data_IF_232192266051
#
_entry.id   IF_232192266051
#
_cell.length_a   1.000
_cell.length_b   1.000
_cell.length_c   1.000
_cell.angle_alpha   90.00
_cell.angle_beta   90.00
_cell.angle_gamma   90.00
#
_symmetry.space_group_name_H-M   'P 1'
#
loop_
_entity.id
_entity.type
_entity.pdbx_description
1 polymer ?
#
# COMPACT_ATOMS: atom_id res chain seq x y z
N UNK A 1 -7.98 44.50 1.26
CA UNK A 1 -9.50 44.89 0.22
C UNK A 1 -9.91 43.95 0.88
N UNK A 2 -11.32 44.11 1.60
CA UNK A 2 -12.24 43.39 1.81
C UNK A 2 -13.27 43.24 0.39
N UNK A 3 -13.28 41.96 -0.02
CA UNK A 3 -14.49 41.67 -1.48
C UNK A 3 -16.13 40.96 -0.51
N UNK A 4 -17.17 41.50 -0.71
CA UNK A 4 -18.00 40.95 -0.08
C UNK A 4 -18.98 40.23 -1.28
N UNK A 5 -18.84 39.05 -0.94
CA UNK A 5 -20.27 38.21 -1.80
C UNK A 5 -21.00 37.35 -1.54
N UNK A 6 -21.93 37.47 -2.16
CA UNK A 6 -22.91 36.52 -1.27
C UNK A 6 -22.79 34.97 -1.75
N UNK A 7 -23.58 34.28 -1.34
CA UNK A 7 -23.30 32.92 -1.28
C UNK A 7 -24.75 32.14 -1.22
N UNK A 8 -25.20 31.68 -1.83
CA UNK A 8 -26.14 30.28 -1.38
C UNK A 8 -26.16 28.92 -1.00
N UNK A 9 -26.17 28.60 0.21
CA UNK A 9 -25.78 26.95 0.40
C UNK A 9 -27.42 26.74 1.16
N UNK A 10 -27.10 25.09 0.55
CA UNK A 10 -28.51 24.56 0.99
C UNK A 10 -28.31 23.91 2.26
N UNK A 11 -29.66 23.86 3.42
CA UNK A 11 -29.85 23.86 4.86
C UNK A 11 -28.98 22.89 5.05
N UNK A 12 -28.78 21.33 4.64
CA UNK A 12 -27.80 20.25 4.32
C UNK A 12 -26.16 20.41 4.55
N UNK A 13 -25.56 21.52 3.71
CA UNK A 13 -24.37 22.28 3.77
C UNK A 13 -24.46 22.60 5.18
N UNK A 14 -25.51 23.97 5.44
CA UNK A 14 -25.41 24.82 6.43
C UNK A 14 -25.05 23.81 7.59
N UNK A 15 -25.70 22.90 7.89
CA UNK A 15 -26.05 22.17 9.05
C UNK A 15 -24.62 21.31 9.34
N UNK A 16 -23.38 21.23 8.56
CA UNK A 16 -22.11 20.46 8.12
C UNK A 16 -21.08 21.97 8.86
N UNK A 17 -21.73 22.91 8.46
CA UNK A 17 -20.87 24.49 8.88
C UNK A 17 -20.87 24.81 10.29
N UNK A 18 -22.16 24.11 11.10
CA UNK A 18 -22.41 24.73 11.80
C UNK A 18 -21.57 24.44 13.34
N UNK A 19 -20.82 23.76 13.51
CA UNK A 19 -19.98 23.53 14.26
C UNK A 19 -18.22 24.56 13.99
N UNK A 20 -18.51 25.27 13.19
CA UNK A 20 -17.82 25.93 12.83
C UNK A 20 -18.00 27.76 12.78
N UNK A 21 -19.12 27.89 12.55
CA UNK A 21 -19.76 29.16 12.83
C UNK A 21 -19.81 29.04 14.17
N UNK A 22 -20.36 27.83 14.64
CA UNK A 22 -20.27 28.33 16.49
C UNK A 22 -19.01 28.52 17.07
N UNK A 23 -18.15 28.27 16.53
CA UNK A 23 -16.50 28.33 16.90
C UNK A 23 -16.23 29.58 17.06
N UNK A 24 -17.19 30.31 15.91
CA UNK A 24 -16.56 31.63 15.48
C UNK A 24 -18.04 32.48 15.82
N UNK A 25 -18.44 32.32 17.11
CA UNK A 25 -19.49 32.98 17.76
C UNK A 25 -20.58 33.50 16.82
N UNK A 26 -20.78 32.87 16.05
CA UNK A 26 -22.00 33.29 14.74
C UNK A 26 -21.35 33.83 13.42
N UNK A 27 -19.68 33.94 13.07
CA UNK A 27 -19.98 34.38 12.27
C UNK A 27 -19.01 33.48 11.02
N UNK A 28 -19.91 33.83 9.82
CA UNK A 28 -19.45 32.61 8.90
C UNK A 28 -18.62 32.92 8.11
N UNK A 29 -17.85 34.32 7.98
CA UNK A 29 -16.97 34.69 6.78
C UNK A 29 -15.94 34.33 7.73
N UNK A 30 -15.84 34.32 9.12
CA UNK A 30 -14.20 34.08 9.37
C UNK A 30 -14.25 32.38 9.85
N UNK A 31 -15.37 31.64 9.93
CA UNK A 31 -15.36 29.95 9.74
C UNK A 31 -14.97 29.75 8.29
N UNK A 32 -15.61 30.49 6.99
CA UNK A 32 -15.23 30.45 5.53
C UNK A 32 -13.63 30.65 5.71
N UNK A 33 -13.08 31.99 6.56
CA UNK A 33 -11.50 32.00 6.19
C UNK A 33 -10.59 30.95 6.51
N UNK A 34 -11.38 30.27 7.69
CA UNK A 34 -10.49 29.44 8.11
C UNK A 34 -10.75 28.30 7.27
N UNK A 35 -11.71 27.60 6.61
CA UNK A 35 -11.62 26.47 6.20
C UNK A 35 -10.51 26.98 4.30
N UNK A 36 -11.11 27.93 3.86
CA UNK A 36 -9.82 28.84 3.01
C UNK A 36 -8.80 28.67 3.42
N UNK A 37 -8.29 29.42 4.38
CA UNK A 37 -7.07 28.80 5.03
C UNK A 37 -6.40 27.84 5.32
N UNK A 38 -7.14 26.58 5.74
CA UNK A 38 -6.81 25.51 5.59
C UNK A 38 -6.61 24.59 4.80
N UNK A 39 -7.56 24.76 3.92
CA UNK A 39 -7.18 24.14 2.17
C UNK A 39 -5.99 25.18 1.71
N UNK A 40 -6.03 26.04 1.60
CA UNK A 40 -4.67 27.08 0.94
C UNK A 40 -3.59 26.29 1.62
N UNK A 41 -3.02 25.89 2.66
CA UNK A 41 -2.17 25.42 3.69
C UNK A 41 -1.77 23.67 2.92
N UNK A 42 -3.18 22.92 2.87
CA UNK A 42 -2.50 21.77 2.54
C UNK A 42 -2.73 21.98 1.06
N UNK A 43 -3.10 22.78 0.58
CA UNK A 43 -2.55 22.43 -1.15
C UNK A 43 -0.88 22.82 -1.52
N UNK A 44 -0.91 23.78 -0.84
CA UNK A 44 1.13 24.77 -1.24
C UNK A 44 2.07 24.01 -0.56
N UNK A 45 1.94 22.84 0.76
CA UNK A 45 2.89 22.25 1.69
C UNK A 45 2.35 20.99 1.92
N UNK A 46 3.26 19.91 1.73
CA UNK A 46 3.29 18.55 2.11
C UNK A 46 3.96 18.17 3.67
N UNK A 47 4.63 19.25 4.09
CA UNK A 47 4.80 19.85 5.63
C UNK A 47 4.01 20.01 6.35
N UNK A 48 2.64 20.36 5.59
CA UNK A 48 1.72 21.04 7.12
C UNK A 48 0.85 20.16 7.78
N UNK A 49 1.39 18.58 7.00
CA UNK A 49 0.70 17.77 8.72
C UNK A 49 1.30 18.12 9.56
N UNK A 50 2.37 18.79 10.00
CA UNK A 50 3.29 19.38 11.08
C UNK A 50 2.34 20.23 11.76
N UNK A 51 2.15 21.05 11.55
CA UNK A 51 1.39 22.44 12.00
C UNK A 51 0.00 21.64 12.44
N UNK A 52 -0.67 21.00 11.50
CA UNK A 52 -1.93 20.45 11.29
C UNK A 52 -1.64 19.44 13.08
N UNK A 53 -0.59 18.56 12.97
CA UNK A 53 -0.50 18.00 14.22
C UNK A 53 -0.40 19.06 15.56
N UNK A 54 0.33 20.06 15.32
CA UNK A 54 0.52 21.00 16.98
C UNK A 54 -0.96 21.98 16.66
N UNK A 55 -1.55 21.85 15.81
CA UNK A 55 -3.61 22.23 15.74
C UNK A 55 -4.08 20.83 16.54
N UNK A 56 -3.57 19.72 16.92
CA UNK A 56 -4.30 18.69 17.27
C UNK A 56 -3.93 19.23 18.76
N UNK A 57 -2.94 19.76 19.52
CA UNK A 57 -2.73 19.68 20.77
C UNK A 57 -3.18 21.37 21.30
N UNK A 58 -3.67 21.95 20.33
CA UNK A 58 -4.04 23.27 21.16
C UNK A 58 -5.32 23.78 20.12
N UNK A 59 -6.34 23.69 20.95
CA UNK A 59 -7.82 24.34 20.77
C UNK A 59 -8.23 24.89 19.69
N UNK A 60 -7.53 24.64 17.96
CA UNK A 60 -7.28 24.73 16.67
C UNK A 60 -8.36 23.96 16.00
N UNK A 61 -9.63 23.19 16.37
CA UNK A 61 -10.66 22.04 16.10
C UNK A 61 -10.66 22.01 14.36
N UNK A 62 -9.87 21.20 13.79
CA UNK A 62 -9.86 20.34 12.96
C UNK A 62 -11.33 19.31 12.81
N UNK A 63 -12.61 20.19 12.06
CA UNK A 63 -13.64 18.93 12.22
C UNK A 63 -13.15 17.36 11.98
N UNK A 64 -14.20 16.42 12.55
CA UNK A 64 -13.77 15.42 12.15
C UNK A 64 -14.16 14.92 10.56
N UNK A 65 -14.14 15.28 10.09
CA UNK A 65 -14.25 15.12 8.79
C UNK A 65 -13.03 15.40 8.15
N UNK A 66 -12.14 16.36 8.60
CA UNK A 66 -11.06 16.51 7.92
C UNK A 66 -10.08 15.56 8.83
N UNK A 67 -10.22 15.72 10.02
CA UNK A 67 -8.94 14.37 10.20
C UNK A 67 -9.60 12.99 9.59
N UNK A 68 -10.74 12.63 9.04
CA UNK A 68 -10.67 11.41 9.11
C UNK A 68 -10.38 11.12 7.50
N UNK A 69 -10.61 12.64 6.90
CA UNK A 69 -10.10 12.23 5.62
C UNK A 69 -8.20 12.06 5.45
N UNK A 70 -7.52 12.96 6.34
CA UNK A 70 -6.64 12.83 6.77
C UNK A 70 -6.46 11.20 6.45
N UNK A 71 -6.76 11.12 7.90
CA UNK A 71 -6.37 9.18 7.93
C UNK A 71 -6.67 8.39 6.79
N UNK A 72 -7.75 8.72 6.00
CA UNK A 72 -7.63 8.07 4.91
C UNK A 72 -6.68 8.17 3.62
N UNK A 73 -6.19 9.22 3.83
CA UNK A 73 -4.68 10.14 2.81
C UNK A 73 -3.88 9.22 3.34
N UNK A 74 -3.33 8.78 4.84
CA UNK A 74 -2.19 8.69 5.57
C UNK A 74 -2.10 7.24 5.29
N UNK A 75 -3.26 6.15 4.65
CA UNK A 75 -3.24 5.02 4.89
C UNK A 75 -2.09 4.29 4.20
N UNK A 76 -2.03 2.95 5.29
CA UNK A 76 -0.45 2.11 4.39
C UNK A 76 1.01 2.97 4.23
N UNK A 77 0.83 4.18 4.85
CA UNK A 77 2.39 5.21 5.51
C UNK A 77 2.26 4.72 6.63
N UNK A 78 3.72 4.92 6.92
CA UNK A 78 4.65 4.76 8.60
C UNK A 78 4.39 6.14 8.68
N UNK A 79 4.42 6.49 10.36
CA UNK A 79 4.34 7.63 10.82
C UNK A 79 6.37 7.84 11.20
N UNK A 80 6.54 9.55 10.59
CA UNK A 80 7.70 9.27 10.85
C UNK A 80 7.80 9.25 12.09
N UNK A 81 9.31 8.51 13.06
CA UNK A 81 9.81 8.61 14.28
C UNK A 81 9.71 10.31 14.85
N UNK A 82 10.19 11.08 14.21
CA UNK A 82 9.48 12.57 14.84
C UNK A 82 8.61 13.21 15.22
N UNK A 83 7.89 12.94 14.24
CA UNK A 83 6.67 12.99 14.61
C UNK A 83 5.48 12.08 15.27
N UNK A 84 5.82 11.09 15.27
CA UNK A 84 5.65 9.90 16.41
C UNK A 84 5.91 10.26 17.92
N UNK A 85 6.84 11.01 17.83
CA UNK A 85 7.55 11.36 19.34
C UNK A 85 6.66 12.70 19.53
N UNK A 86 6.50 13.45 18.83
CA UNK A 86 5.40 14.99 18.61
C UNK A 86 4.21 14.22 19.60
N UNK A 87 3.38 13.20 19.28
CA UNK A 87 2.29 12.44 19.21
C UNK A 87 2.39 12.06 20.75
N UNK A 88 3.02 10.68 21.02
CA UNK A 88 3.38 10.62 21.53
C UNK A 88 4.71 10.46 22.26
N UNK A 89 5.09 11.04 23.63
CA UNK A 89 6.16 11.91 24.21
C UNK A 89 6.33 10.65 24.79
N UNK A 90 7.59 9.83 24.30
CA UNK A 90 8.69 8.69 24.96
C UNK A 90 9.06 9.25 25.92
N UNK A 91 9.30 10.31 26.60
CA UNK A 91 9.48 10.53 28.16
C UNK A 91 8.60 10.93 28.72
N UNK A 92 7.37 10.79 28.88
CA UNK A 92 6.30 11.39 29.47
C UNK A 92 5.61 9.78 29.75
N UNK A 93 5.41 9.01 28.50
CA UNK A 93 4.74 8.02 28.34
C UNK A 93 5.56 7.14 28.28
N UNK A 94 6.18 6.14 29.15
CA UNK A 94 6.88 5.32 29.56
C UNK A 94 6.32 3.98 29.93
N UNK A 95 4.83 3.97 30.92
CA UNK A 95 4.04 2.72 30.92
C UNK A 95 3.30 2.41 29.76
N UNK A 96 2.70 1.09 29.30
CA UNK A 96 2.07 0.54 28.54
C UNK A 96 0.48 1.26 29.27
N UNK A 97 0.31 1.15 30.41
CA UNK A 97 -0.66 1.63 31.27
C UNK A 97 -1.13 3.33 30.98
N UNK A 98 -0.49 4.21 30.70
CA UNK A 98 -0.05 5.38 30.35
C UNK A 98 -0.29 5.43 28.96
N UNK A 99 0.07 4.84 28.35
CA UNK A 99 -0.09 4.55 26.45
C UNK A 99 -1.76 4.57 26.54
N UNK A 100 -2.21 3.56 26.89
CA UNK A 100 -3.72 3.26 26.83
C UNK A 100 -4.46 4.31 27.78
N UNK A 101 -4.23 4.83 28.50
CA UNK A 101 -5.38 5.80 28.69
C UNK A 101 -4.86 7.16 28.23
N UNK A 102 -3.52 7.57 27.76
CA UNK A 102 -3.41 8.56 27.04
C UNK A 102 -4.03 8.58 25.24
N UNK A 103 -3.92 6.90 25.01
CA UNK A 103 -5.19 6.78 23.64
C UNK A 103 -6.49 6.94 24.36
N UNK A 104 -6.66 6.69 25.31
CA UNK A 104 -8.40 6.64 25.65
C UNK A 104 -8.86 8.48 26.18
N UNK A 105 -8.11 9.30 25.91
CA UNK A 105 -7.86 10.32 26.76
C UNK A 105 -7.96 11.54 24.91
N UNK A 106 -7.27 10.80 24.12
CA UNK A 106 -6.76 11.11 22.77
C UNK A 106 -7.94 10.78 21.97
N UNK A 107 -8.82 9.59 22.37
CA UNK A 107 -9.81 9.47 20.98
C UNK A 107 -11.50 9.44 21.73
N UNK A 108 -11.35 10.15 23.51
CA UNK A 108 -12.79 10.65 23.66
C UNK A 108 -12.62 12.12 23.41
N UNK A 109 -11.78 12.66 23.53
CA UNK A 109 -11.72 14.01 23.26
C UNK A 109 -12.10 15.17 21.38
N UNK A 110 -12.25 13.62 20.84
CA UNK A 110 -12.64 13.84 19.17
C UNK A 110 -13.60 12.81 18.52
N UNK A 111 -14.29 12.36 19.57
CA UNK A 111 -15.60 11.45 18.59
C UNK A 111 -15.05 10.77 18.20
N UNK A 112 -14.23 9.89 18.66
CA UNK A 112 -13.14 9.05 17.66
C UNK A 112 -14.39 7.42 17.97
N UNK A 113 -14.95 7.01 18.78
CA UNK A 113 -15.74 5.79 18.98
C UNK A 113 -14.92 4.46 19.21
N UNK A 114 -13.51 4.68 19.78
CA UNK A 114 -12.50 3.52 19.50
C UNK A 114 -12.44 3.45 20.89
N UNK A 115 -12.12 1.90 21.15
CA UNK A 115 -11.60 1.39 22.54
C UNK A 115 -10.27 1.14 21.96
N UNK A 116 -9.19 1.57 23.09
CA UNK A 116 -7.80 0.63 22.94
C UNK A 116 -7.57 0.20 23.96
N UNK A 117 -7.19 -1.16 23.96
CA UNK A 117 -6.92 -2.21 25.21
C UNK A 117 -5.14 -2.48 25.06
N UNK A 118 -4.41 -2.53 25.87
CA UNK A 118 -3.10 -2.91 26.10
C UNK A 118 -3.03 -4.05 26.72
N UNK A 119 -3.21 -5.92 26.74
CA UNK A 119 -3.38 -6.68 27.48
C UNK A 119 -2.38 -7.92 27.11
N UNK A 120 -2.36 -8.85 27.84
CA UNK A 120 -1.43 -10.47 27.95
C UNK A 120 -0.15 -9.43 27.68
N UNK A 121 0.67 -8.95 28.75
CA UNK A 121 2.14 -8.37 28.60
C UNK A 121 2.74 -8.67 30.20
N UNK A 122 4.07 -9.43 30.28
CA UNK A 122 4.48 -9.96 31.58
C UNK A 122 5.23 -8.54 32.35
N UNK A 123 5.15 -6.92 31.60
CA UNK A 123 6.16 -5.96 32.29
C UNK A 123 5.18 -4.37 31.53
N UNK A 124 5.33 -3.86 32.33
CA UNK A 124 4.08 -2.64 32.14
C UNK A 124 5.37 -1.71 31.35
N UNK A 125 6.88 -1.86 31.34
CA UNK A 125 7.87 -0.43 30.77
C UNK A 125 8.58 -1.22 29.89
N UNK A 126 8.49 -2.54 30.03
CA UNK A 126 9.43 -3.48 28.68
C UNK A 126 8.98 -4.78 28.83
N UNK A 127 7.92 -5.01 28.04
CA UNK A 127 7.37 -6.46 28.03
C UNK A 127 8.02 -7.13 26.63
N UNK A 128 8.08 -8.18 27.39
CA UNK A 128 8.86 -9.36 26.25
C UNK A 128 7.63 -9.78 25.22
N UNK A 129 6.38 -9.43 25.44
CA UNK A 129 5.32 -9.65 24.98
C UNK A 129 4.25 -9.00 25.16
N UNK A 130 3.26 -8.39 23.91
CA UNK A 130 2.24 -7.66 24.42
C UNK A 130 1.08 -8.31 23.66
N UNK A 131 0.00 -8.10 23.81
CA UNK A 131 -0.91 -7.77 22.40
C UNK A 131 -2.23 -6.28 22.66
N UNK A 132 -2.05 -5.52 21.77
CA UNK A 132 -2.68 -4.75 21.76
C UNK A 132 -4.27 -5.02 20.64
N UNK A 133 -5.36 -4.49 21.33
CA UNK A 133 -6.46 -4.68 20.81
C UNK A 133 -7.51 -3.39 20.53
N UNK A 134 -7.83 -2.99 19.17
CA UNK A 134 -8.72 -2.14 19.24
C UNK A 134 -9.87 -1.98 18.62
N UNK A 135 -10.97 -1.72 18.52
CA UNK A 135 -13.10 -1.54 18.39
C UNK A 135 -12.79 -0.67 18.24
N UNK A 136 -13.89 -0.59 17.26
CA UNK A 136 -14.36 0.83 17.06
C UNK A 136 -15.44 0.73 15.75
N UNK A 137 -16.08 1.99 15.22
CA UNK A 137 -16.66 1.80 14.24
C UNK A 137 -16.27 2.39 13.06
N UNK A 138 -14.95 2.86 12.46
CA UNK A 138 -14.31 3.10 11.75
C UNK A 138 -13.07 2.40 11.62
N UNK A 139 -12.92 1.34 10.42
CA UNK A 139 -11.39 0.73 9.84
C UNK A 139 -10.70 1.90 10.00
N UNK A 140 -10.69 2.59 9.43
CA UNK A 140 -9.52 3.81 9.00
C UNK A 140 -8.89 4.43 10.22
N UNK A 141 -9.91 4.20 11.56
CA UNK A 141 -9.79 5.00 12.72
C UNK A 141 -9.04 4.09 13.39
N UNK A 142 -9.44 2.84 13.37
CA UNK A 142 -8.79 1.65 14.04
C UNK A 142 -7.35 1.15 13.58
N UNK A 143 -7.27 1.40 12.29
CA UNK A 143 -5.79 1.14 11.22
C UNK A 143 -4.53 2.13 11.82
N UNK A 144 -5.16 3.65 11.79
CA UNK A 144 -4.29 4.20 11.89
C UNK A 144 -3.73 4.16 13.77
N UNK A 145 -4.99 3.91 14.62
CA UNK A 145 -4.33 4.32 15.97
C UNK A 145 -3.62 2.81 16.42
N UNK A 146 -3.76 1.58 15.15
CA UNK A 146 -2.94 0.44 15.26
C UNK A 146 -1.53 1.03 14.78
N UNK A 147 -1.68 1.52 13.47
CA UNK A 147 0.04 1.88 13.31
C UNK A 147 0.65 2.55 14.18
N UNK A 148 -0.04 3.82 15.06
CA UNK A 148 0.63 5.00 15.92
C UNK A 148 0.78 3.90 17.52
N UNK A 149 0.18 3.34 17.58
CA UNK A 149 0.51 2.45 18.99
C UNK A 149 1.94 1.35 18.54
N UNK A 150 1.90 1.03 17.50
CA UNK A 150 2.63 -0.52 17.04
C UNK A 150 3.82 0.54 16.62
N UNK A 151 3.99 1.93 15.98
CA UNK A 151 5.00 2.17 15.72
C UNK A 151 6.18 2.58 17.29
N UNK A 152 5.15 3.48 18.18
CA UNK A 152 5.39 3.58 19.27
C UNK A 152 6.25 2.23 20.38
N UNK A 153 5.61 1.13 20.31
CA UNK A 153 5.79 -0.03 21.01
C UNK A 153 7.07 -0.92 20.14
N UNK A 154 7.72 -0.48 18.54
CA UNK A 154 8.64 -0.83 17.71
C UNK A 154 9.58 -0.05 17.95
N UNK A 155 9.96 1.11 18.26
CA UNK A 155 10.86 2.31 18.27
C UNK A 155 11.31 2.30 19.59
N UNK A 156 9.93 2.33 20.35
CA UNK A 156 10.49 2.64 21.73
C UNK A 156 10.46 1.50 23.12
N UNK A 157 9.82 0.42 22.29
CA UNK A 157 9.52 -0.55 23.25
C UNK A 157 10.50 -2.29 22.44
N UNK A 158 11.31 -1.84 21.68
CA UNK A 158 11.99 -2.90 20.98
C UNK A 158 10.94 -4.63 20.62
N UNK A 159 9.75 -3.70 20.10
CA UNK A 159 8.94 -5.06 20.06
C UNK A 159 8.89 -5.48 18.26
N UNK A 160 8.50 -6.16 17.96
CA UNK A 160 8.33 -6.43 16.00
C UNK A 160 6.75 -7.33 16.44
N UNK A 161 6.10 -6.78 15.47
CA UNK A 161 4.80 -7.41 15.17
C UNK A 161 4.60 -8.97 14.56
N UNK A 162 4.11 -9.89 15.29
CA UNK A 162 4.09 -10.82 14.73
C UNK A 162 3.03 -11.50 14.16
N UNK A 163 2.07 -11.07 14.27
CA UNK A 163 0.79 -11.45 13.76
C UNK A 163 -0.38 -9.98 14.01
N UNK A 164 -0.96 -9.77 13.10
CA UNK A 164 -2.01 -8.77 12.80
C UNK A 164 -3.29 -9.32 12.22
N UNK A 165 -4.25 -9.50 13.13
CA UNK A 165 -5.88 -9.32 12.94
C UNK A 165 -6.74 -8.98 12.48
N UNK A 166 -7.08 -8.91 11.43
CA UNK A 166 -8.54 -7.51 10.98
C UNK A 166 -9.60 -8.22 10.99
N UNK A 167 -10.23 -7.34 11.38
CA UNK A 167 -12.11 -7.63 11.35
C UNK A 167 -12.77 -6.73 10.67
N UNK A 168 -14.13 -6.58 10.87
CA UNK A 168 -14.62 -5.30 10.37
C UNK A 168 -14.61 -3.93 11.03
N UNK A 169 -14.74 -4.49 12.64
CA UNK A 169 -14.85 -3.30 13.72
C UNK A 169 -13.65 -3.50 14.71
N UNK A 170 -12.47 -4.47 14.73
CA UNK A 170 -11.72 -4.74 15.95
C UNK A 170 -10.17 -5.02 14.42
N UNK A 171 -9.63 -4.27 15.60
CA UNK A 171 -7.92 -5.29 14.87
C UNK A 171 -7.32 -5.65 16.41
N UNK A 172 -6.37 -6.57 16.02
CA UNK A 172 -5.55 -7.07 17.09
C UNK A 172 -4.36 -7.79 16.32
N UNK A 173 -3.34 -6.70 17.67
CA UNK A 173 -1.89 -7.00 16.98
C UNK A 173 -1.21 -7.74 17.96
N UNK A 174 -0.50 -8.57 17.97
CA UNK A 174 0.21 -9.48 18.96
C UNK A 174 1.92 -9.38 18.72
N UNK A 175 2.65 -8.96 19.94
CA UNK A 175 4.23 -8.16 19.62
C UNK A 175 5.06 -9.29 20.38
N UNK A 176 6.11 -9.45 20.22
CA UNK A 176 6.98 -9.84 20.74
C UNK A 176 8.18 -9.21 20.88
N UNK A 177 9.24 -8.99 22.14
CA UNK A 177 10.76 -8.78 22.06
C UNK A 177 11.26 -9.16 20.73
N UNK A 178 11.78 -7.95 20.61
CA UNK A 178 13.23 -7.81 19.00
C UNK A 178 13.96 -6.98 19.41
N UNK A 179 15.01 -7.56 19.99
CA UNK A 179 16.59 -6.90 20.00
C UNK A 179 16.92 -5.99 18.66
N UNK A 180 16.73 -6.92 17.38
CA UNK A 180 17.51 -6.29 16.52
C UNK A 180 16.24 -5.32 15.55
N UNK A 181 16.75 -4.22 15.89
CA UNK A 181 15.49 -3.01 15.26
C UNK A 181 15.18 -2.52 13.68
N UNK A 182 16.22 -3.65 13.41
CA UNK A 182 15.78 -3.52 11.52
C UNK A 182 15.11 -4.26 11.19
N UNK A 183 14.87 -5.70 11.71
CA UNK A 183 13.48 -6.68 11.86
C UNK A 183 12.64 -6.57 12.67
N UNK A 184 12.58 -5.52 13.96
CA UNK A 184 11.65 -4.67 14.60
C UNK A 184 10.80 -3.46 13.63
N UNK A 185 12.00 -3.34 12.79
CA UNK A 185 11.50 -2.21 12.04
C UNK A 185 10.52 -2.60 10.90
N UNK A 186 11.13 -3.76 10.24
CA UNK A 186 10.76 -4.37 9.22
C UNK A 186 8.98 -4.71 9.17
N UNK A 187 8.64 -5.54 10.50
CA UNK A 187 7.44 -5.75 11.04
C UNK A 187 6.38 -4.78 10.48
N UNK A 188 7.18 -3.33 10.70
CA UNK A 188 6.21 -2.09 10.95
C UNK A 188 5.64 -2.29 9.10
N UNK A 189 6.73 -2.24 8.37
CA UNK A 189 6.13 -2.23 7.27
C UNK A 189 5.13 -3.16 6.77
N UNK A 190 5.88 -4.11 7.08
CA UNK A 190 5.29 -5.67 6.50
C UNK A 190 3.50 -5.39 6.74
N UNK A 191 2.83 -4.70 8.36
CA UNK A 191 1.96 -4.90 8.19
C UNK A 191 0.62 -3.51 8.51
N UNK A 192 1.65 -2.60 8.52
CA UNK A 192 1.00 -0.85 8.18
C UNK A 192 1.91 -0.12 7.35
N UNK A 193 2.56 -0.86 6.61
CA UNK A 193 3.64 0.48 5.66
C UNK A 193 3.62 -0.32 3.94
N UNK A 194 2.22 -0.60 3.54
CA UNK A 194 2.02 -1.00 2.38
C UNK A 194 1.91 0.10 1.43
N UNK A 195 2.15 1.25 1.70
CA UNK A 195 2.60 2.65 0.65
C UNK A 195 3.59 3.25 0.94
N UNK A 196 4.59 2.24 2.00
CA UNK A 196 5.95 3.32 2.62
C UNK A 196 6.58 2.96 1.06
N UNK A 197 6.99 1.68 0.62
CA UNK A 197 8.23 1.76 -0.30
C UNK A 197 7.78 2.56 -1.53
N UNK A 198 5.99 2.35 -2.05
CA UNK A 198 5.31 2.70 -3.21
C UNK A 198 5.66 4.40 -2.94
N UNK A 199 5.45 4.79 -2.01
CA UNK A 199 5.49 6.55 -1.38
C UNK A 199 6.79 6.73 -1.82
N UNK A 200 7.70 6.00 -1.32
CA UNK A 200 9.29 6.80 -0.96
C UNK A 200 9.52 6.48 -2.77
N UNK A 201 9.19 6.19 -3.75
CA UNK A 201 9.67 5.60 -5.07
C UNK A 201 9.34 6.86 -5.56
N UNK A 202 8.04 6.72 -5.43
CA UNK A 202 7.28 8.52 -5.90
C UNK A 202 8.10 9.72 -5.74
N UNK A 203 8.24 9.98 -4.47
CA UNK A 203 9.02 10.84 -3.73
C UNK A 203 10.32 11.43 -4.50
N UNK A 204 11.31 10.35 -4.43
CA UNK A 204 12.60 10.20 -4.90
C UNK A 204 12.63 10.65 -6.17
N UNK A 205 11.69 9.75 -7.30
CA UNK A 205 11.59 10.63 -9.36
C UNK A 205 10.21 11.22 -9.18
N UNK A 206 9.72 12.04 -8.52
CA UNK A 206 8.44 12.59 -8.64
C UNK A 206 8.14 12.88 -10.49
N UNK A 207 8.86 13.62 -10.66
CA UNK A 207 8.45 14.41 -12.00
C UNK A 207 8.27 13.03 -13.17
N UNK A 208 9.51 12.33 -12.45
CA UNK A 208 9.47 10.37 -13.46
C UNK A 208 7.90 10.05 -13.47
N UNK A 209 7.66 10.05 -12.65
CA UNK A 209 6.10 9.60 -12.03
C UNK A 209 5.38 10.01 -11.82
N UNK A 210 4.93 10.81 -12.07
CA UNK A 210 3.78 12.50 -12.76
C UNK A 210 3.88 12.04 -14.18
N UNK A 211 5.29 11.96 -14.62
CA UNK A 211 5.19 11.72 -16.55
C UNK A 211 4.67 10.85 -17.00
N UNK A 212 5.05 9.39 -16.14
CA UNK A 212 4.15 7.78 -16.55
C UNK A 212 3.14 8.09 -16.38
N UNK A 213 2.53 8.51 -15.09
CA UNK A 213 1.08 8.17 -14.71
C UNK A 213 0.20 9.19 -15.40
N UNK A 214 0.29 10.35 -16.02
CA UNK A 214 -0.05 10.66 -17.64
C UNK A 214 -0.57 10.06 -18.56
N UNK A 215 0.83 9.92 -18.67
CA UNK A 215 1.09 8.75 -20.45
C UNK A 215 -0.06 7.73 -19.97
N UNK A 216 0.07 7.00 -19.09
CA UNK A 216 -0.93 5.86 -18.85
C UNK A 216 -2.15 6.17 -18.80
N UNK A 217 -2.56 7.23 -18.10
CA UNK A 217 -4.10 8.15 -18.19
C UNK A 217 -4.43 8.66 -19.77
N UNK A 218 -3.43 8.61 -20.39
CA UNK A 218 -4.08 9.87 -21.55
C UNK A 218 -3.98 8.43 -22.63
N UNK A 219 -3.47 7.02 -22.57
CA UNK A 219 -3.61 5.83 -23.33
C UNK A 219 -4.35 4.96 -22.95
N UNK A 220 -5.31 5.40 -21.71
CA UNK A 220 -6.38 4.56 -21.10
C UNK A 220 -5.87 3.22 -21.03
N UNK A 221 -4.45 3.22 -20.58
CA UNK A 221 -3.51 2.21 -19.99
C UNK A 221 -3.22 1.25 -21.26
N UNK A 222 -3.54 1.09 -22.18
CA UNK A 222 -3.00 1.11 -23.45
C UNK A 222 -1.55 0.84 -24.07
N UNK A 223 -0.73 0.58 -23.20
CA UNK A 223 1.05 1.08 -23.29
C UNK A 223 1.28 -0.69 -22.42
N UNK A 224 2.52 -0.63 -23.03
CA UNK A 224 3.62 -1.93 -22.84
C UNK A 224 4.35 -1.15 -22.26
N UNK A 225 4.80 -1.53 -21.15
CA UNK A 225 6.34 -1.24 -20.85
C UNK A 225 7.37 -2.67 -20.63
N UNK A 226 8.05 -2.17 -21.22
CA UNK A 226 9.36 -3.22 -21.68
C UNK A 226 10.64 -2.75 -21.45
N UNK A 227 11.41 -3.80 -20.57
CA UNK A 227 13.17 -3.65 -20.07
C UNK A 227 13.66 -2.90 -21.18
N UNK A 228 14.68 -1.74 -21.13
CA UNK A 228 15.06 -1.17 -21.94
C UNK A 228 16.32 -2.66 -22.71
N UNK A 229 16.85 -2.91 -22.00
CA UNK A 229 17.62 -4.17 -22.73
C UNK A 229 16.69 -5.08 -23.49
N UNK A 230 15.33 -5.45 -22.97
CA UNK A 230 14.52 -5.86 -24.13
C UNK A 230 14.21 -5.22 -25.06
N UNK A 231 13.95 -3.94 -25.03
CA UNK A 231 14.07 -2.86 -26.33
C UNK A 231 15.19 -2.70 -27.40
N UNK A 232 16.59 -3.04 -26.70
CA UNK A 232 17.03 -3.24 -27.12
C UNK A 232 17.32 -4.15 -28.72
N UNK A 233 17.16 -5.03 -27.70
CA UNK A 233 16.78 -6.40 -28.46
C UNK A 233 15.79 -6.86 -29.64
N UNK A 234 14.89 -5.76 -29.66
CA UNK A 234 13.66 -5.77 -30.23
C UNK A 234 14.76 -4.93 -31.48
N UNK A 235 15.49 -3.54 -31.50
CA UNK A 235 15.90 -2.97 -32.20
C UNK A 235 16.91 -3.36 -33.31
N UNK A 236 18.02 -4.46 -32.71
CA UNK A 236 18.67 -5.26 -33.48
C UNK A 236 17.81 -6.48 -34.22
N UNK A 237 16.56 -6.59 -34.20
CA UNK A 237 16.15 -7.59 -35.00
C UNK A 237 16.20 -9.17 -34.45
N UNK A 238 16.10 -9.24 -33.24
CA UNK A 238 16.10 -10.62 -32.51
C UNK A 238 14.67 -11.36 -32.01
N UNK A 239 14.46 -12.05 -33.06
CA UNK A 239 13.03 -12.67 -33.06
C UNK A 239 12.32 -12.89 -31.46
N UNK A 240 12.85 -13.47 -31.20
CA UNK A 240 12.38 -13.81 -29.29
C UNK A 240 13.39 -13.15 -28.34
N UNK A 241 13.00 -11.97 -28.05
CA UNK A 241 14.26 -11.11 -26.75
C UNK A 241 14.10 -11.77 -25.57
N UNK A 242 15.30 -12.13 -24.98
CA UNK A 242 15.67 -13.41 -23.61
C UNK A 242 15.34 -11.71 -22.26
N UNK A 243 15.48 -10.55 -22.31
CA UNK A 243 15.43 -9.91 -20.96
C UNK A 243 14.07 -9.74 -20.42
N UNK A 244 13.00 -10.23 -21.14
CA UNK A 244 12.13 -10.55 -20.48
C UNK A 244 11.85 -11.33 -18.89
N UNK A 245 12.84 -12.16 -18.95
CA UNK A 245 13.15 -12.94 -17.47
C UNK A 245 13.58 -11.75 -16.19
N UNK A 246 14.51 -10.52 -16.76
CA UNK A 246 14.67 -9.66 -16.02
C UNK A 246 13.87 -9.16 -14.40
N UNK A 247 12.53 -8.86 -15.18
CA UNK A 247 11.55 -8.22 -14.10
C UNK A 247 11.32 -9.25 -12.94
N UNK A 248 11.21 -10.53 -13.97
CA UNK A 248 10.94 -11.46 -12.56
C UNK A 248 12.16 -12.03 -11.11
N UNK A 249 13.10 -11.82 -12.02
CA UNK A 249 14.54 -12.21 -11.90
C UNK A 249 14.51 -10.92 -10.62
N UNK A 250 14.35 -9.61 -10.77
CA UNK A 250 14.26 -8.63 -9.94
C UNK A 250 13.84 -8.50 -8.86
N UNK A 251 12.42 -9.17 -8.90
CA UNK A 251 11.23 -9.38 -7.78
C UNK A 251 11.77 -10.70 -6.93
N UNK A 252 12.69 -11.27 -7.28
CA UNK A 252 12.79 -12.66 -6.84
C UNK A 252 13.97 -12.56 -6.39
N UNK A 253 14.79 -11.66 -6.88
CA UNK A 253 16.34 -11.56 -6.26
C UNK A 253 17.06 -13.01 -6.51
N UNK A 254 16.59 -13.43 -7.71
CA UNK A 254 17.35 -15.09 -7.88
C UNK A 254 16.94 -15.16 -9.41
N UNK A 255 18.23 -16.12 -9.68
CA UNK A 255 17.88 -16.00 -11.86
C UNK A 255 16.64 -17.30 -11.69
N UNK A 256 15.49 -16.86 -13.19
CA UNK A 256 14.49 -17.73 -12.73
C UNK A 256 14.48 -19.28 -13.47
N UNK A 257 15.80 -20.44 -13.57
CA UNK A 257 16.14 -21.12 -13.76
C UNK A 257 16.12 -21.78 -11.87
N UNK A 258 15.95 -21.10 -11.16
CA UNK A 258 16.01 -20.92 -9.56
C UNK A 258 14.95 -20.78 -9.12
N UNK A 259 13.68 -20.33 -9.56
CA UNK A 259 12.65 -20.05 -9.28
C UNK A 259 11.50 -21.15 -9.51
N UNK A 260 10.82 -21.85 -8.23
CA UNK A 260 10.13 -22.93 -8.26
C UNK A 260 8.68 -22.34 -8.85
N UNK A 261 8.35 -23.42 -9.87
CA UNK A 261 7.33 -23.29 -11.12
C UNK A 261 6.02 -22.56 -10.53
N UNK A 262 5.63 -23.15 -9.17
CA UNK A 262 4.25 -22.59 -8.38
C UNK A 262 4.22 -20.83 -8.02
N UNK A 263 5.45 -20.86 -7.88
CA UNK A 263 5.92 -18.93 -7.38
C UNK A 263 5.79 -18.50 -9.32
N UNK A 264 6.81 -19.15 -9.93
CA UNK A 264 7.02 -18.45 -10.82
C UNK A 264 5.66 -18.24 -12.06
N UNK A 265 4.47 -18.54 -12.50
CA UNK A 265 3.27 -19.05 -12.79
C UNK A 265 2.91 -17.69 -12.78
N UNK A 266 2.62 -17.71 -11.09
CA UNK A 266 1.70 -16.82 -10.67
C UNK A 266 2.40 -15.20 -10.95
N UNK A 267 4.05 -15.21 -10.80
CA UNK A 267 4.59 -13.93 -10.72
C UNK A 267 4.56 -13.58 -12.42
N UNK A 268 4.58 -14.55 -13.19
CA UNK A 268 4.72 -14.04 -14.71
C UNK A 268 3.18 -13.91 -14.82
N UNK A 269 2.00 -14.43 -14.45
CA UNK A 269 0.71 -13.82 -14.32
C UNK A 269 0.79 -12.19 -14.45
N UNK A 270 1.07 -12.07 -12.54
CA UNK A 270 0.87 -10.69 -12.82
C UNK A 270 1.46 -9.72 -13.08
N UNK A 271 3.40 -9.94 -13.32
CA UNK A 271 3.87 -8.91 -14.02
C UNK A 271 3.91 -8.72 -15.72
N UNK A 272 3.55 -9.61 -16.27
CA UNK A 272 3.09 -9.18 -17.82
C UNK A 272 2.08 -9.13 -18.01
N UNK A 273 0.72 -9.02 -17.47
CA UNK A 273 -0.47 -8.15 -16.91
C UNK A 273 -0.82 -6.98 -17.54
N UNK A 274 0.32 -6.68 -16.05
CA UNK A 274 0.87 -5.11 -15.92
C UNK A 274 1.62 -4.35 -16.37
N UNK A 275 2.62 -5.33 -17.43
CA UNK A 275 3.73 -4.56 -18.21
C UNK A 275 2.36 -4.41 -20.09
N UNK A 276 0.95 -4.81 -19.44
CA UNK A 276 0.33 -4.75 -20.81
C UNK A 276 1.16 -5.94 -22.13
N UNK A 277 1.78 -6.98 -22.03
CA UNK A 277 2.05 -7.80 -23.11
C UNK A 277 0.97 -8.44 -23.62
N UNK A 278 0.41 -9.14 -22.43
CA UNK A 278 -0.39 -9.58 -22.45
C UNK A 278 -1.86 -9.37 -21.75
N UNK A 279 -2.95 -9.58 -22.02
CA UNK A 279 -4.19 -9.30 -21.33
C UNK A 279 -4.84 -9.79 -20.22
N UNK A 280 -4.35 -10.68 -20.80
CA UNK A 280 -5.03 -12.12 -18.99
C UNK A 280 -4.08 -13.22 -19.56
N UNK A 281 -3.76 -14.11 -18.22
CA UNK A 281 -3.22 -15.03 -17.89
C UNK A 281 -3.85 -16.41 -17.04
N UNK A 282 -4.87 -16.62 -17.18
CA UNK A 282 -5.59 -17.78 -16.59
C UNK A 282 -4.77 -19.36 -16.27
N UNK A 283 -5.17 -19.37 -15.26
CA UNK A 283 -3.88 -20.88 -14.59
C UNK A 283 -4.87 -21.72 -14.37
N UNK A 284 -4.62 -23.10 -14.85
CA UNK A 284 -5.31 -24.22 -14.75
C UNK A 284 -4.17 -25.39 -14.29
N UNK A 285 -4.23 -25.81 -13.02
CA UNK A 285 -3.50 -26.73 -12.55
C UNK A 285 -1.80 -25.71 -13.26
N UNK A 286 -1.18 -26.84 -13.70
CA UNK A 286 -0.35 -26.29 -14.83
C UNK A 286 -0.05 -25.74 -16.26
N UNK A 287 -1.39 -25.72 -16.47
CA UNK A 287 -2.01 -25.08 -17.85
C UNK A 287 -2.42 -23.54 -17.79
N UNK A 288 -1.53 -22.99 -18.96
CA UNK A 288 -1.91 -21.61 -19.03
C UNK A 288 -2.61 -21.10 -20.36
N UNK A 289 -3.67 -20.29 -20.26
CA UNK A 289 -4.37 -19.68 -20.74
C UNK A 289 -4.19 -18.22 -21.01
N UNK A 290 -3.85 -18.17 -22.43
CA UNK A 290 -2.73 -16.63 -22.34
C UNK A 290 -3.97 -15.53 -23.76
N UNK A 291 -4.43 -14.55 -23.05
CA UNK A 291 -5.31 -14.13 -23.73
C UNK A 291 -4.72 -12.50 -24.47
N UNK A 292 -4.74 -12.47 -25.33
CA UNK A 292 -3.96 -11.21 -26.28
C UNK A 292 -4.96 -10.48 -27.17
N UNK A 293 -4.47 -8.77 -27.19
CA UNK A 293 -5.39 -8.14 -28.27
C UNK A 293 -5.06 -8.48 -30.03
N UNK A 294 -4.11 -9.39 -29.97
CA UNK A 294 -3.32 -9.35 -31.57
C UNK A 294 -3.78 -10.06 -32.63
N UNK A 295 -4.00 -9.74 -33.79
CA UNK A 295 -4.47 -9.82 -34.83
C UNK A 295 -3.60 -10.64 -35.67
N UNK A 296 -2.70 -9.88 -35.97
CA UNK A 296 -1.42 -9.97 -36.93
C UNK A 296 -0.72 -11.43 -36.36
N UNK A 297 -0.26 -12.66 -37.41
CA UNK A 297 -0.35 -14.03 -36.77
C UNK A 297 1.35 -13.76 -36.51
N UNK A 298 1.72 -13.03 -36.87
CA UNK A 298 3.34 -12.76 -37.07
C UNK A 298 3.81 -12.34 -35.24
N UNK A 299 2.61 -11.36 -35.04
CA UNK A 299 2.45 -10.98 -33.62
C UNK A 299 2.22 -11.67 -32.74
N UNK A 300 1.49 -12.91 -32.79
CA UNK A 300 0.51 -14.17 -32.22
C UNK A 300 1.87 -14.87 -32.13
N UNK A 301 2.97 -15.30 -33.03
CA UNK A 301 4.05 -16.37 -33.30
C UNK A 301 5.28 -15.44 -32.37
N UNK A 302 5.24 -14.57 -32.34
CA UNK A 302 6.56 -13.91 -30.82
C UNK A 302 5.95 -13.60 -30.23
N UNK A 303 4.95 -13.51 -29.96
CA UNK A 303 4.55 -13.48 -28.06
C UNK A 303 4.27 -14.76 -27.72
N UNK A 304 4.04 -15.69 -28.38
CA UNK A 304 4.26 -17.22 -28.10
C UNK A 304 5.35 -17.71 -28.17
N UNK A 305 6.71 -17.42 -29.00
CA UNK A 305 8.09 -17.93 -28.79
C UNK A 305 8.88 -16.75 -28.03
N UNK A 306 8.14 -15.61 -27.42
CA UNK A 306 9.01 -15.04 -26.19
C UNK A 306 8.18 -15.99 -24.89
N UNK A 307 7.26 -15.57 -24.50
CA UNK A 307 6.60 -16.85 -23.30
C UNK A 307 7.15 -18.26 -22.82
N UNK A 308 6.87 -18.96 -24.31
CA UNK A 308 7.65 -20.14 -23.92
C UNK A 308 9.42 -20.07 -23.73
N UNK A 309 9.84 -19.16 -24.42
CA UNK A 309 11.43 -18.96 -23.96
C UNK A 309 11.58 -18.68 -22.19
N UNK A 310 10.87 -18.10 -21.91
CA UNK A 310 10.35 -17.18 -20.50
C UNK A 310 10.52 -19.05 -19.51
N UNK A 311 9.25 -19.16 -19.87
CA UNK A 311 8.76 -21.17 -19.24
C UNK A 311 10.24 -21.76 -19.28
N UNK A 312 10.71 -21.95 -20.83
CA UNK A 312 11.93 -22.58 -21.01
C UNK A 312 13.15 -22.68 -20.27
N UNK A 313 13.51 -20.90 -19.56
CA UNK A 313 14.66 -20.56 -19.39
C UNK A 313 14.46 -21.30 -17.44
N UNK A 314 12.94 -21.28 -16.97
CA UNK A 314 13.03 -22.04 -16.00
C UNK A 314 13.83 -23.06 -16.13
N UNK A 315 13.59 -24.07 -16.91
CA UNK A 315 13.96 -26.13 -17.31
C UNK A 315 12.57 -26.57 -17.43
N UNK A 316 11.44 -26.14 -17.25
CA UNK A 316 10.02 -26.85 -17.73
C UNK A 316 9.58 -26.73 -18.63
N UNK A 317 9.90 -27.71 -19.83
CA UNK A 317 9.61 -27.55 -21.00
C UNK A 317 7.95 -27.45 -21.03
N UNK A 318 7.34 -26.94 -21.81
CA UNK A 318 6.31 -26.70 -22.57
C UNK A 318 5.92 -26.46 -24.22
N UNK A 319 4.93 -26.79 -23.91
CA UNK A 319 4.22 -26.99 -25.47
C UNK A 319 3.22 -25.85 -25.57
N UNK A 320 2.99 -25.52 -26.74
CA UNK A 320 1.89 -24.29 -26.96
C UNK A 320 1.11 -24.60 -28.01
N UNK A 321 -0.18 -24.22 -27.99
CA UNK A 321 -1.13 -24.20 -29.28
C UNK A 321 -1.83 -22.88 -29.80
N UNK A 322 -1.74 -22.44 -30.61
CA UNK A 322 -2.12 -20.79 -30.94
C UNK A 322 -3.66 -20.91 -31.59
N UNK A 323 -4.82 -19.93 -31.09
CA UNK A 323 -5.81 -19.62 -31.79
C UNK A 323 -5.78 -18.08 -32.39
N UNK A 324 -6.62 -17.58 -33.04
CA UNK A 324 -6.60 -16.20 -33.33
C UNK A 324 -6.90 -15.18 -32.11
N UNK A 325 -6.79 -15.73 -30.86
CA UNK A 325 -7.27 -14.97 -29.79
C UNK A 325 -7.34 -15.59 -28.18
N UNK A 326 -5.48 -16.29 -28.55
CA UNK A 326 -5.70 -17.23 -27.48
C UNK A 326 -4.80 -18.61 -27.59
N UNK A 327 -3.53 -18.00 -26.91
CA UNK A 327 -2.23 -19.49 -26.76
C UNK A 327 -2.14 -19.97 -26.06
N UNK A 328 -2.82 -21.39 -25.52
CA UNK A 328 -2.44 -22.10 -24.60
C UNK A 328 -0.99 -22.57 -24.77
N UNK A 329 -0.52 -22.64 -22.98
CA UNK A 329 0.55 -23.41 -22.67
C UNK A 329 0.72 -24.46 -21.99
N UNK A 330 0.96 -25.39 -22.38
CA UNK A 330 0.75 -26.86 -21.08
C UNK A 330 2.18 -27.66 -21.07
N UNK A 331 2.89 -28.08 -19.67
CA UNK A 331 3.98 -28.62 -19.49
C UNK A 331 3.96 -29.99 -20.55
N UNK A 332 4.97 -30.47 -20.84
CA UNK A 332 5.38 -31.29 -22.07
C UNK A 332 5.56 -32.50 -20.64
N UNK A 333 5.05 -33.31 -20.49
CA UNK A 333 5.14 -34.68 -20.03
C UNK A 333 5.60 -35.81 -20.34
N UNK A 334 7.16 -35.91 -20.13
CA UNK A 334 7.62 -36.74 -20.77
C UNK A 334 7.66 -38.12 -20.16
N UNK A 335 7.54 -38.96 -20.86
CA UNK A 335 6.54 -40.67 -20.39
C UNK A 335 7.42 -41.16 -19.09
N UNK A 336 8.65 -41.13 -18.66
CA UNK A 336 9.29 -41.26 -17.31
C UNK A 336 8.73 -40.92 -16.31
N UNK A 337 7.84 -40.04 -15.95
CA UNK A 337 6.74 -39.82 -14.76
C UNK A 337 5.46 -40.63 -14.45
N UNK A 338 5.14 -41.33 -16.27
CA UNK A 338 4.20 -42.23 -16.14
C UNK A 338 4.55 -43.38 -14.85
N UNK A 339 5.67 -44.28 -15.41
CA UNK A 339 6.22 -45.03 -14.38
C UNK A 339 6.25 -45.17 -12.86
N UNK A 340 6.02 -43.70 -12.34
CA UNK A 340 5.95 -43.88 -10.97
C UNK A 340 4.38 -43.90 -10.19
N UNK A 341 4.13 -43.72 -11.01
CA UNK A 341 2.05 -43.84 -10.79
C UNK A 341 1.45 -44.67 -10.56
N UNK A 342 2.31 -46.06 -11.17
CA UNK A 342 1.63 -47.09 -11.39
C UNK A 342 2.15 -48.89 -10.16
N UNK A 343 3.11 -48.27 -9.44
CA UNK A 343 3.65 -49.01 -8.35
C UNK A 343 3.05 -48.75 -6.73
#
# INVERSE_FOLDING_TARGET
MSVRKNISLEKGHLRKLEPLVLKHKGNFSAAMREIIDLIDTMTRDPEAINNLIDGLKTDYNLTENVIFWLIKQARGRLIDPEHLNSIIDPTKIVLLSDLEKYMDEMTNGASWQTNVKIEDYDDNANPSHATVILSGNSIYKIEFLGGLISSFLVIHKKQEIISLKKMSNKITVNFRKQMNTNLARQSLVNYFGDMEDISSEIYKKLEFWKCIVNLYKQTNYNMVTIPKNYYNELLIGKEAPSYLTAPIEAIHKIPIRDIPLDVLIPTMKSVYEYMGIVERIDVNENTLYIYHGNTDKRAISAIEKILLNVLNSNGTVFESRCSENLIVMSPVVTKTEMVIITK
#
